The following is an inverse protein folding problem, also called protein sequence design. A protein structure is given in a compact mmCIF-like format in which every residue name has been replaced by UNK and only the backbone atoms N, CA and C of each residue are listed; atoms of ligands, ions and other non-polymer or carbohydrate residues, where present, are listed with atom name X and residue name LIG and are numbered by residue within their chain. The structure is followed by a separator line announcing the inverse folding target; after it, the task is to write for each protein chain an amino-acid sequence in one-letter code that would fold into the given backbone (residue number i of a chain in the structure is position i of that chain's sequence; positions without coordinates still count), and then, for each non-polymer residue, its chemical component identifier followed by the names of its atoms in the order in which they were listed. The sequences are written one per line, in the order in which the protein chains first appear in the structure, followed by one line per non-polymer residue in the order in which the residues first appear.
data_IF_448525987338
#
_entry.id   IF_448525987338
#
_cell.length_a   1.000
_cell.length_b   1.000
_cell.length_c   1.000
_cell.angle_alpha   90.00
_cell.angle_beta   90.00
_cell.angle_gamma   90.00
#
_symmetry.space_group_name_H-M   'P 1'
#
loop_
_entity.id
_entity.type
_entity.pdbx_description
1 polymer ?
#
# COMPACT_ATOMS: atom_id res chain seq x y z
N UNK A 1 26.13 -9.97 10.69
CA UNK A 1 25.02 -9.84 10.56
C UNK A 1 24.16 -8.92 10.93
N UNK A 2 23.90 -8.18 9.80
CA UNK A 2 22.94 -7.20 10.30
C UNK A 2 21.53 -7.69 10.53
N UNK A 3 20.95 -6.89 11.63
CA UNK A 3 19.69 -7.84 11.90
C UNK A 3 18.78 -6.92 11.62
N UNK A 4 17.94 -6.96 10.22
CA UNK A 4 17.26 -6.80 9.01
C UNK A 4 15.94 -5.98 10.11
N UNK A 5 15.18 -7.09 10.83
CA UNK A 5 14.14 -7.31 11.45
C UNK A 5 14.42 -6.35 12.61
N UNK A 6 15.68 -5.77 13.31
CA UNK A 6 15.71 -5.04 14.37
C UNK A 6 15.32 -3.42 13.05
N UNK A 7 15.90 -3.63 12.07
CA UNK A 7 15.98 -2.20 11.41
C UNK A 7 15.11 -1.72 10.60
N UNK A 8 13.98 -2.76 10.19
CA UNK A 8 12.49 -2.74 9.69
C UNK A 8 11.50 -1.88 11.35
N UNK A 9 11.57 -2.54 12.31
CA UNK A 9 11.14 -2.14 13.59
C UNK A 9 11.60 -0.98 14.09
N UNK A 10 12.29 -0.57 14.33
CA UNK A 10 13.17 0.91 14.60
C UNK A 10 12.19 1.79 12.57
N UNK A 11 12.95 2.03 11.70
CA UNK A 11 12.14 2.48 10.58
C UNK A 11 10.53 2.83 10.73
N UNK A 12 9.61 1.43 10.71
CA UNK A 12 8.52 1.57 10.86
C UNK A 12 7.81 2.29 12.18
N UNK A 13 8.76 2.48 13.32
CA UNK A 13 7.92 3.00 14.33
C UNK A 13 8.95 4.58 13.89
N UNK A 14 10.07 5.13 13.36
CA UNK A 14 10.20 6.34 12.73
C UNK A 14 9.02 6.83 12.13
N UNK A 15 8.99 5.90 10.80
CA UNK A 15 7.90 6.19 10.04
C UNK A 15 6.47 6.51 11.18
N UNK A 16 6.00 5.99 11.69
CA UNK A 16 4.83 6.36 12.36
C UNK A 16 4.77 7.53 12.82
N UNK A 17 5.75 7.92 14.16
CA UNK A 17 5.92 9.07 14.34
C UNK A 17 5.75 10.13 13.68
N UNK A 18 6.29 10.27 12.02
CA UNK A 18 6.39 11.14 11.37
C UNK A 18 5.14 11.34 10.32
N UNK A 19 4.67 10.46 10.06
CA UNK A 19 3.15 10.31 9.86
C UNK A 19 2.27 11.30 10.35
N UNK A 20 2.60 10.78 11.61
CA UNK A 20 1.30 11.09 12.94
C UNK A 20 1.97 12.83 12.84
N UNK A 21 2.82 13.61 12.59
CA UNK A 21 2.91 15.14 12.35
C UNK A 21 2.85 15.25 10.81
N UNK A 22 2.48 14.91 9.99
CA UNK A 22 2.38 15.00 8.92
C UNK A 22 0.61 15.56 9.08
N UNK A 23 0.55 17.20 7.93
CA UNK A 23 -0.68 17.71 7.47
C UNK A 23 -1.39 16.86 7.02
N UNK A 24 -2.76 16.89 6.89
CA UNK A 24 -3.65 16.52 5.84
C UNK A 24 -3.41 16.56 4.50
N UNK A 25 -2.78 17.46 3.71
CA UNK A 25 -2.54 17.68 2.53
C UNK A 25 -1.39 16.97 2.43
N UNK A 26 -0.75 16.83 2.96
CA UNK A 26 1.16 15.70 3.22
C UNK A 26 0.59 14.14 2.82
N UNK A 27 -0.36 13.77 3.95
CA UNK A 27 -1.10 12.59 3.79
C UNK A 27 -1.84 12.01 2.23
N UNK A 28 -3.03 13.36 2.21
CA UNK A 28 -3.30 12.69 1.26
C UNK A 28 -2.11 12.83 -0.35
N UNK A 29 -1.71 13.40 -0.27
CA UNK A 29 -0.28 13.90 -1.42
C UNK A 29 0.25 12.77 -1.31
N UNK A 30 0.88 12.13 -0.10
CA UNK A 30 1.57 10.71 -0.02
C UNK A 30 0.32 9.38 -0.54
N UNK A 31 -0.71 8.94 0.09
CA UNK A 31 -1.72 8.27 -0.41
C UNK A 31 -1.79 8.12 -1.58
N UNK A 32 -1.49 9.27 -2.66
CA UNK A 32 -1.81 9.37 -3.94
C UNK A 32 -0.37 8.98 -4.69
N UNK A 33 0.45 9.38 -4.21
CA UNK A 33 2.09 8.45 -4.52
C UNK A 33 1.87 7.19 -4.12
N UNK A 34 2.07 6.60 -3.07
CA UNK A 34 1.87 5.41 -2.95
C UNK A 34 1.23 4.09 -3.53
N UNK A 35 -0.82 4.81 -3.91
CA UNK A 35 -1.12 4.15 -4.95
C UNK A 35 -0.31 3.92 -6.32
N UNK A 36 0.33 4.24 -6.77
CA UNK A 36 1.45 3.75 -8.22
C UNK A 36 2.36 2.73 -7.41
N UNK A 37 2.51 2.50 -6.62
CA UNK A 37 3.11 0.86 -6.24
C UNK A 37 2.37 -0.11 -6.17
N UNK A 38 0.67 -0.32 -5.24
CA UNK A 38 0.07 -0.64 -5.47
C UNK A 38 -0.12 -1.12 -7.15
N UNK A 39 -0.18 -0.26 -7.93
CA UNK A 39 -0.91 -0.18 -8.97
C UNK A 39 0.34 -1.36 -9.62
N UNK A 40 1.23 -1.62 -9.41
CA UNK A 40 2.08 -2.32 -10.13
C UNK A 40 2.05 -4.00 -10.14
N UNK A 41 1.46 -4.38 -8.53
CA UNK A 41 1.11 -5.71 -7.70
C UNK A 41 0.00 -6.28 -9.19
N UNK A 42 0.23 -7.67 -9.21
CA UNK A 42 -0.38 -8.40 -10.10
C UNK A 42 -1.74 -8.19 -10.05
N UNK A 43 -3.13 -8.32 -10.70
CA UNK A 43 -4.52 -8.26 -10.79
C UNK A 43 -4.52 -7.03 -9.75
N UNK A 44 -3.72 -6.17 -9.25
CA UNK A 44 -4.91 -5.39 -8.09
C UNK A 44 -5.72 -4.32 -8.21
N UNK A 45 -5.88 -4.33 -9.96
CA UNK A 45 -7.30 -3.41 -10.04
C UNK A 45 -8.55 -5.10 -10.10
N UNK A 46 -7.86 -5.92 -10.31
CA UNK A 46 -9.14 -7.19 -10.85
C UNK A 46 -9.50 -8.00 -9.04
N UNK A 47 -8.27 -7.69 -8.13
CA UNK A 47 -8.75 -8.13 -6.82
C UNK A 47 -10.20 -7.12 -6.37
N UNK A 48 -10.02 -5.68 -6.56
CA UNK A 48 -10.71 -4.85 -6.13
C UNK A 48 -12.14 -4.89 -6.94
N UNK A 49 -12.34 -5.16 -8.10
CA UNK A 49 -13.30 -5.35 -8.60
C UNK A 49 -14.02 -6.66 -8.61
N UNK A 50 -13.49 -7.61 -8.45
CA UNK A 50 -14.08 -8.86 -8.46
C UNK A 50 -14.65 -8.51 -6.54
N UNK A 51 -13.85 -8.33 -5.62
CA UNK A 51 -14.08 -8.61 -4.20
C UNK A 51 -14.87 -7.02 -3.74
N UNK A 52 -14.60 -5.94 -4.43
CA UNK A 52 -15.71 -4.89 -3.90
C UNK A 52 -16.56 -4.22 -4.67
N UNK A 53 -16.69 -5.04 -6.08
CA UNK A 53 -17.35 -4.44 -6.73
C UNK A 53 -17.20 -3.01 -7.37
N UNK A 54 -16.05 -2.28 -7.08
CA UNK A 54 -15.51 -1.47 -7.09
C UNK A 54 -14.57 -1.39 -9.08
N UNK A 55 -15.00 -0.52 -9.74
CA UNK A 55 -14.11 -0.02 -10.45
C UNK A 55 -13.16 0.81 -10.54
N UNK A 56 -12.02 1.14 -10.87
CA UNK A 56 -10.85 2.15 -10.06
C UNK A 56 -10.85 3.09 -11.53
N UNK A 57 -11.49 4.35 -11.25
CA UNK A 57 -11.14 5.78 -11.81
C UNK A 57 -9.97 6.43 -11.53
N UNK A 58 -8.54 6.25 -11.64
CA UNK A 58 -7.63 6.72 -10.89
C UNK A 58 -7.58 8.68 -10.74
N UNK A 59 -8.18 9.14 -11.82
CA UNK A 59 -8.37 10.26 -11.81
C UNK A 59 -9.28 10.95 -10.67
N UNK A 60 -10.31 10.27 -10.64
CA UNK A 60 -11.75 10.10 -10.19
C UNK A 60 -11.66 10.21 -8.03
N UNK A 61 -11.01 8.55 -8.10
CA UNK A 61 -10.01 8.60 -6.61
C UNK A 61 -9.04 9.36 -6.26
N UNK A 62 -8.03 9.66 -6.99
CA UNK A 62 -7.38 11.34 -6.44
C UNK A 62 -8.27 12.54 -5.99
N UNK A 63 -9.18 12.97 -7.26
CA UNK A 63 -10.14 13.86 -6.77
C UNK A 63 -10.99 13.72 -5.96
N UNK A 64 -11.88 12.93 -5.60
CA UNK A 64 -12.20 12.19 -4.24
C UNK A 64 -11.01 12.13 -2.53
N UNK A 65 -10.07 11.78 -3.00
CA UNK A 65 -9.50 11.73 -1.91
C UNK A 65 -9.08 13.39 -1.60
N UNK A 66 -9.00 14.15 -2.66
CA UNK A 66 -8.18 15.28 -2.45
C UNK A 66 -9.29 16.19 -1.69
N UNK A 67 -11.30 16.00 -2.05
CA UNK A 67 -12.10 16.32 -1.35
C UNK A 67 -12.22 15.78 -0.10
N UNK A 68 -12.04 14.69 -0.26
CA UNK A 68 -12.31 13.79 1.16
C UNK A 68 -13.79 12.17 0.92
N UNK A 69 -14.14 13.11 -0.20
CA UNK A 69 -15.40 12.24 -0.81
C UNK A 69 -15.41 10.20 -0.63
N UNK A 70 -14.85 10.16 -0.03
CA UNK A 70 -14.62 8.10 0.25
C UNK A 70 -15.29 7.78 0.92
N UNK A 71 -16.52 8.45 1.20
CA UNK A 71 -17.79 7.67 2.18
C UNK A 71 -18.28 6.28 1.16
N UNK A 72 -18.14 6.53 0.01
CA UNK A 72 -18.90 5.55 -1.40
C UNK A 72 -18.12 4.55 -1.27
N UNK A 73 -16.62 4.62 -1.08
CA UNK A 73 -15.60 3.44 -1.05
C UNK A 73 -15.99 2.54 0.20
N UNK A 74 -15.72 3.82 1.25
CA UNK A 74 -15.89 2.62 2.58
C UNK A 74 -17.52 1.84 2.70
N UNK A 75 -18.39 1.60 2.35
CA UNK A 75 -19.61 1.30 2.03
C UNK A 75 -19.66 0.31 1.18
N UNK A 76 -19.00 0.71 0.27
CA UNK A 76 -18.97 -0.82 -0.88
C UNK A 76 -18.03 -1.25 -0.38
N UNK A 77 -16.91 -1.45 0.68
CA UNK A 77 -15.99 -2.47 1.00
C UNK A 77 -17.01 -3.35 2.20
N UNK A 78 -17.48 -2.30 3.32
CA UNK A 78 -18.07 -2.56 4.44
C UNK A 78 -19.19 -3.59 4.24
N UNK A 79 -19.81 -3.67 2.47
CA UNK A 79 -21.59 -4.75 2.46
C UNK A 79 -20.37 -5.68 2.02
N UNK A 80 -19.53 -5.23 1.36
CA UNK A 80 -18.87 -6.64 0.56
C UNK A 80 -17.96 -7.73 1.41
N UNK A 81 -17.29 -7.13 2.41
CA UNK A 81 -16.80 -7.72 3.81
C UNK A 81 -18.23 -8.25 4.40
N UNK A 82 -19.27 -8.07 4.33
CA UNK A 82 -20.54 -8.61 5.06
C UNK A 82 -21.20 -9.55 4.79
N UNK A 83 -20.61 -10.07 3.55
CA UNK A 83 -21.43 -11.17 2.58
C UNK A 83 -20.53 -12.46 2.71
N UNK A 84 -19.51 -12.06 3.10
CA UNK A 84 -18.25 -13.36 3.35
C UNK A 84 -18.26 -14.11 4.47
N UNK A 85 -18.86 -15.53 4.03
CA UNK A 85 -19.01 -16.47 4.99
C UNK A 85 -17.97 -17.55 5.64
N UNK A 86 -16.66 -17.41 6.48
CA UNK A 86 -15.89 -18.39 6.27
C UNK A 86 -16.11 -19.78 6.75
N UNK A 87 -17.15 -20.32 6.93
CA UNK A 87 -17.88 -21.39 7.22
C UNK A 87 -18.91 -22.16 6.14
N UNK A 88 -18.96 -21.17 5.14
CA UNK A 88 -19.52 -21.12 3.78
C UNK A 88 -19.03 -22.43 3.04
N UNK A 89 -19.22 -23.50 2.36
CA UNK A 89 -18.86 -24.94 1.43
C UNK A 89 -18.15 -24.63 0.42
N UNK A 90 -18.41 -23.36 -0.24
CA UNK A 90 -17.84 -22.72 -1.17
C UNK A 90 -16.62 -21.60 -0.65
N UNK A 91 -16.57 -21.30 0.26
CA UNK A 91 -15.56 -20.88 0.83
C UNK A 91 -14.23 -20.85 0.27
N UNK A 92 -13.58 -19.80 -0.84
CA UNK A 92 -11.93 -19.82 -1.29
C UNK A 92 -11.25 -18.61 0.22
N UNK A 93 -10.20 -19.11 0.37
CA UNK A 93 -8.88 -18.40 0.98
C UNK A 93 -8.65 -17.78 -0.01
N UNK A 94 -8.36 -16.19 0.26
CA UNK A 94 -8.01 -15.61 -0.75
C UNK A 94 -6.64 -15.56 -0.67
N UNK A 95 -5.82 -15.20 -1.61
CA UNK A 95 -4.18 -15.49 -2.16
C UNK A 95 -3.29 -14.18 -1.40
N UNK A 96 -2.26 -14.06 -0.56
CA UNK A 96 -1.51 -13.18 0.10
C UNK A 96 -1.69 -12.01 -0.43
N UNK A 97 -1.44 -11.91 -1.84
CA UNK A 97 -1.16 -10.98 -2.58
C UNK A 97 -2.64 -10.43 -2.89
N UNK A 98 -3.80 -11.58 -2.60
CA UNK A 98 -5.17 -10.98 -2.97
C UNK A 98 -5.21 -9.65 -1.76
N UNK A 99 -5.20 -10.26 -0.70
CA UNK A 99 -5.43 -10.13 0.83
C UNK A 99 -4.49 -8.46 0.89
N UNK A 100 -2.80 -7.95 0.29
CA UNK A 100 -2.51 -7.32 0.37
C UNK A 100 -2.81 -5.83 -0.29
N UNK A 101 -3.59 -6.19 -1.59
CA UNK A 101 -4.49 -5.49 -2.49
C UNK A 101 -5.67 -5.11 -1.90
N UNK A 102 -6.57 -5.73 -1.45
CA UNK A 102 -7.71 -5.30 -1.01
C UNK A 102 -7.68 -4.20 0.64
N UNK A 103 -6.66 -4.67 1.27
CA UNK A 103 -6.17 -3.95 2.44
C UNK A 103 -5.67 -2.63 2.30
N UNK A 104 -4.69 -2.89 0.78
CA UNK A 104 -4.44 -1.03 0.59
C UNK A 104 -5.30 -0.50 -0.09
N UNK A 105 -6.02 -0.79 -0.54
CA UNK A 105 -7.03 -0.37 -1.40
C UNK A 105 -8.04 0.27 -0.15
N UNK A 106 -8.35 -0.82 0.80
CA UNK A 106 -9.18 -0.08 1.65
C UNK A 106 -8.30 1.27 2.61
N UNK A 107 -7.31 0.69 3.17
CA UNK A 107 -6.70 2.08 3.57
C UNK A 107 -6.45 3.13 3.08
N UNK A 108 -6.17 3.19 1.17
CA UNK A 108 -6.00 4.13 0.81
C UNK A 108 -7.11 5.17 0.98
N UNK A 109 -8.30 4.36 0.71
CA UNK A 109 -10.06 5.39 0.77
C UNK A 109 -10.37 5.61 2.01
N UNK A 110 -9.59 5.08 3.55
CA UNK A 110 -9.85 5.81 4.51
C UNK A 110 -9.76 7.34 5.05
N UNK A 111 -10.30 7.54 5.76
CA UNK A 111 -10.21 9.22 6.58
C UNK A 111 -8.77 9.57 6.48
N UNK A 112 -8.57 10.41 5.38
CA UNK A 112 -7.34 11.01 5.82
C UNK A 112 -6.75 11.38 6.81
N UNK A 113 -7.30 12.09 7.91
CA UNK A 113 -7.27 12.54 9.23
C UNK A 113 -6.56 11.23 9.88
N UNK A 114 -6.79 10.24 9.53
CA UNK A 114 -6.25 9.13 10.77
C UNK A 114 -5.27 8.44 9.63
N UNK A 115 -3.90 9.02 10.55
CA UNK A 115 -2.68 8.37 10.45
C UNK A 115 -2.47 7.14 9.95
N UNK A 116 -2.48 6.60 10.87
CA UNK A 116 -3.07 4.85 11.01
C UNK A 116 -2.78 3.67 9.76
N UNK A 117 -3.77 4.63 8.75
CA UNK A 117 -3.97 3.87 7.66
C UNK A 117 -2.49 4.14 6.66
N UNK A 118 -2.15 5.50 6.72
CA UNK A 118 -0.92 5.78 5.40
C UNK A 118 0.21 5.11 6.12
N UNK A 119 0.64 4.47 7.79
CA UNK A 119 1.25 4.12 8.01
C UNK A 119 1.33 2.54 7.63
N UNK A 120 -0.02 1.90 7.43
CA UNK A 120 -0.25 0.37 7.41
C UNK A 120 0.13 0.57 5.82
N UNK A 121 0.13 1.58 4.99
CA UNK A 121 0.15 1.48 3.40
C UNK A 121 1.91 1.47 3.66
N UNK A 122 2.58 2.14 3.79
CA UNK A 122 4.05 2.15 3.89
C UNK A 122 4.62 0.82 4.43
N UNK A 123 4.11 0.01 5.43
CA UNK A 123 4.78 -0.58 5.92
C UNK A 123 4.39 -2.11 4.98
N UNK A 124 3.02 -2.03 4.45
CA UNK A 124 2.56 -2.95 4.04
C UNK A 124 3.19 -2.94 2.32
N UNK A 125 4.14 -2.18 1.89
CA UNK A 125 5.23 -1.77 0.65
C UNK A 125 5.80 -2.37 1.63
N UNK A 126 6.57 -2.84 2.81
CA UNK A 126 7.67 -3.36 2.76
C UNK A 126 7.36 -4.90 3.27
N UNK A 127 6.24 -5.41 3.57
CA UNK A 127 5.80 -6.62 3.91
C UNK A 127 5.74 -7.08 2.45
N UNK A 128 5.08 -6.61 1.61
CA UNK A 128 5.12 -7.12 -0.28
C UNK A 128 6.83 -7.22 -0.57
N UNK A 129 7.43 -6.53 -0.02
CA UNK A 129 8.79 -6.71 -0.61
C UNK A 129 9.85 -7.95 -0.20
N UNK A 130 9.04 -8.09 0.96
CA UNK A 130 9.76 -9.21 1.98
C UNK A 130 8.94 -10.26 1.54
N UNK A 131 7.86 -10.48 1.35
CA UNK A 131 7.05 -11.50 0.56
C UNK A 131 7.48 -11.81 -0.84
N UNK A 132 8.28 -11.02 -1.81
CA UNK A 132 8.70 -11.40 -2.85
C UNK A 132 10.60 -11.71 -2.62
N UNK A 133 11.14 -11.03 -1.78
CA UNK A 133 12.16 -12.04 -1.40
C UNK A 133 12.16 -13.31 -0.45
N UNK A 134 10.91 -13.69 0.02
CA UNK A 134 10.91 -15.23 0.40
C UNK A 134 10.92 -16.07 -0.64
N UNK A 135 9.92 -15.36 -1.57
CA UNK A 135 9.05 -16.50 -2.62
C UNK A 135 9.41 -16.63 -3.98
N UNK A 136 10.02 -15.37 -4.30
CA UNK A 136 10.78 -15.66 -5.76
C UNK A 136 11.88 -16.42 -5.99
N UNK A 137 12.11 -16.86 -7.42
CA UNK A 137 13.65 -17.26 -7.94
C UNK A 137 15.12 -16.59 -7.61
N UNK A 138 14.62 -15.46 -7.02
CA UNK A 138 15.70 -14.08 -6.80
C UNK A 138 15.53 -13.16 -5.94
N UNK A 139 15.61 -13.65 -4.40
CA UNK A 139 15.75 -13.31 -3.27
C UNK A 139 16.97 -11.93 -3.20
N UNK A 140 18.08 -12.13 -3.46
CA UNK A 140 19.26 -11.31 -3.36
C UNK A 140 18.50 -10.01 -4.24
N UNK A 141 17.72 -10.27 -5.49
CA UNK A 141 17.02 -8.71 -6.15
C UNK A 141 16.65 -8.35 -5.56
N UNK A 142 15.31 -8.77 -4.88
CA UNK A 142 14.11 -8.26 -4.01
C UNK A 142 14.61 -7.57 -2.43
N UNK A 143 15.91 -8.45 -1.77
CA UNK A 143 16.21 -7.92 -0.51
C UNK A 143 17.42 -6.62 -1.34
N UNK A 144 17.43 -6.19 -2.43
CA UNK A 144 18.46 -4.79 -2.90
C UNK A 144 17.21 -4.01 -2.81
N UNK A 145 16.06 -4.52 -3.71
CA UNK A 145 14.86 -3.30 -3.54
C UNK A 145 14.52 -2.98 -2.16
N UNK A 146 13.97 -3.89 -1.14
CA UNK A 146 13.75 -3.76 0.13
C UNK A 146 15.08 -2.80 0.75
N UNK A 147 15.91 -3.01 0.89
CA UNK A 147 17.27 -1.47 1.23
C UNK A 147 16.72 -0.51 0.63
N UNK A 148 16.55 -0.33 -0.94
CA UNK A 148 16.58 0.59 -1.58
C UNK A 148 14.74 1.57 -0.81
N UNK A 149 13.88 0.44 -0.73
CA UNK A 149 12.42 1.58 -0.08
C UNK A 149 13.17 1.87 1.03
N UNK A 150 13.68 0.97 2.19
CA UNK A 150 13.91 1.93 3.71
C UNK A 150 14.46 2.84 3.45
N UNK A 151 15.31 3.35 2.60
CA UNK A 151 15.86 4.48 2.11
C UNK A 151 15.09 5.45 1.96
N UNK A 152 14.63 5.43 0.47
CA UNK A 152 13.15 6.17 -0.02
C UNK A 152 12.40 6.64 1.31
N UNK A 153 11.92 5.39 2.09
CA UNK A 153 10.97 5.90 3.16
C UNK A 153 11.71 6.74 4.29
N UNK A 154 12.76 6.99 4.50
CA UNK A 154 13.62 7.76 4.89
C UNK A 154 13.45 8.97 4.88
N UNK A 155 13.82 8.94 3.51
CA UNK A 155 13.92 10.38 2.54
C UNK A 155 12.39 10.82 3.00
N UNK A 156 11.47 9.98 2.84
CA UNK A 156 9.91 10.34 2.94
C UNK A 156 9.63 11.25 4.71
N UNK A 157 10.31 10.59 5.32
CA UNK A 157 10.44 10.86 6.84
C UNK A 157 10.89 12.21 7.13
N UNK A 158 11.90 12.85 6.35
CA UNK A 158 12.92 13.75 6.30
C UNK A 158 12.03 14.60 5.69
N UNK A 159 11.53 14.64 4.47
CA UNK A 159 10.68 15.69 3.80
C UNK A 159 9.17 16.22 4.52
N UNK A 160 8.51 14.66 4.81
CA UNK A 160 7.49 15.02 6.34
C UNK A 160 7.96 16.50 6.94
N UNK A 161 9.36 16.08 7.56
CA UNK A 161 9.65 17.38 8.70
C UNK A 161 9.86 18.70 7.99
N UNK A 162 10.12 18.72 6.54
CA UNK A 162 10.34 20.10 5.68
C UNK A 162 9.16 20.60 5.68
N UNK A 163 8.33 20.10 5.56
CA UNK A 163 6.79 20.62 5.39
C UNK A 163 6.60 20.29 3.49
N UNK A 164 7.29 19.88 3.35
CA UNK A 164 7.12 19.25 1.62
C UNK A 164 5.68 18.50 1.03
N UNK A 165 5.09 19.23 0.11
CA UNK A 165 3.84 17.87 -0.66
C UNK A 165 4.67 17.25 -1.61
N UNK A 166 4.25 15.96 -1.45
CA UNK A 166 4.96 15.02 -2.22
C UNK A 166 3.98 14.82 -3.76
N UNK A 167 5.11 15.11 -4.86
CA UNK A 167 4.73 14.53 -6.35
C UNK A 167 3.90 12.97 -6.04
N UNK A 168 2.41 12.84 -7.12
CA UNK A 168 2.17 11.68 -6.87
C UNK A 168 2.75 10.57 -7.73
N UNK A 169 3.72 11.17 -8.48
CA UNK A 169 4.81 10.54 -9.36
C UNK A 169 6.20 9.70 -8.68
N UNK A 170 6.00 10.21 -7.63
CA UNK A 170 7.47 9.74 -6.57
C UNK A 170 7.38 8.14 -6.83
N UNK A 171 6.64 7.41 -6.19
CA UNK A 171 6.68 5.81 -5.80
C UNK A 171 6.31 5.46 -7.35
N UNK A 172 5.45 5.91 -8.50
CA UNK A 172 5.90 5.73 -10.17
C UNK A 172 7.11 5.60 -10.73
N UNK A 173 8.23 6.39 -10.43
CA UNK A 173 9.22 6.56 -10.45
C UNK A 173 10.06 5.63 -10.13
N UNK A 174 9.98 5.16 -8.50
CA UNK A 174 11.05 4.87 -7.81
C UNK A 174 10.29 2.91 -8.72
N UNK A 175 9.12 2.76 -8.32
CA UNK A 175 9.14 0.98 -9.34
C UNK A 175 8.72 1.42 -10.31
N UNK A 176 9.77 2.14 -11.68
CA UNK A 176 9.24 1.84 -12.71
C UNK A 176 9.88 1.03 -13.74
N UNK A 177 10.83 0.40 -13.38
CA UNK A 177 11.97 -0.52 -13.55
C UNK A 177 12.03 -2.05 -13.46
N UNK A 178 10.74 -2.04 -12.11
CA UNK A 178 10.61 -3.53 -11.16
C UNK A 178 9.27 -3.91 -11.62
N UNK A 179 9.27 -4.94 -11.92
CA UNK A 179 8.20 -6.01 -12.45
C UNK A 179 7.89 -7.29 -11.36
N UNK A 180 6.51 -6.96 -11.04
CA UNK A 180 5.78 -7.82 -10.16
C UNK A 180 5.03 -8.78 -10.60
N UNK A 181 6.01 -10.23 -10.48
CA UNK A 181 5.32 -11.44 -11.55
C UNK A 181 4.21 -12.02 -10.27
N UNK A 182 3.01 -12.67 -10.89
CA UNK A 182 2.34 -13.53 -9.95
C UNK A 182 3.02 -14.16 -9.64
N UNK A 183 2.91 -15.05 -8.15
CA UNK A 183 4.07 -16.14 -7.99
C UNK A 183 3.14 -17.09 -7.52
N UNK A 184 2.11 -17.30 -7.73
CA UNK A 184 0.79 -18.55 -7.45
C UNK A 184 0.73 -19.37 -8.38
N UNK A 185 1.55 -18.72 -9.69
CA UNK A 185 1.52 -20.02 -11.24
C UNK A 185 2.48 -20.98 -11.06
N UNK A 186 3.09 -21.62 -9.82
CA UNK A 186 4.38 -22.40 -9.93
C UNK A 186 3.74 -24.02 -9.80
#
# INVERSE_FOLDING_TARGET
MIDIIKIIVLHIFALKQSIEQASIEQRKSLVKAIFSFYEKLPLFYFYIEKNYKITINKSQLFDDIDHELLIHYQQKIQRSNAVIDEYADDYETLDEIEVICLDAFAMMVAKQSKSQALVALFSAVVEVLDYYQNFSDQPEYWNAILEKEILFQEQIIHDISSHIIFDSAIYMSQYQNIEFKCLDEI
#
